data_IF_987115587891
#
_entry.id   IF_987115587891
#
_cell.length_a   1.000
_cell.length_b   1.000
_cell.length_c   1.000
_cell.angle_alpha   90.00
_cell.angle_beta   90.00
_cell.angle_gamma   90.00
#
_symmetry.space_group_name_H-M   'P 1'
#
loop_
_entity.id
_entity.type
_entity.pdbx_description
1 polymer ?
#
# COMPACT_ATOMS: atom_id res chain seq x y z
N UNK A 1 28.31 -1.77 17.29
CA UNK A 1 27.50 -2.08 18.09
C UNK A 1 26.32 -2.68 16.77
N UNK A 2 26.29 -3.94 16.80
CA UNK A 2 25.41 -4.98 15.93
C UNK A 2 24.03 -4.13 15.55
N UNK A 3 23.97 -4.34 13.96
CA UNK A 3 22.25 -3.85 13.81
C UNK A 3 21.12 -4.58 13.75
N UNK A 4 20.72 -4.32 14.74
CA UNK A 4 19.32 -5.20 14.32
C UNK A 4 18.68 -5.68 13.51
N UNK A 5 18.72 -6.41 12.94
CA UNK A 5 17.85 -7.15 11.62
C UNK A 5 16.55 -6.85 12.14
N UNK A 6 16.03 -5.59 11.59
CA UNK A 6 14.26 -5.55 11.30
C UNK A 6 13.92 -7.05 11.18
N UNK A 7 13.27 -8.13 11.50
CA UNK A 7 12.56 -8.94 10.96
C UNK A 7 11.82 -8.39 9.95
N UNK A 8 11.04 -9.04 9.24
CA UNK A 8 9.95 -8.68 7.85
C UNK A 8 8.61 -8.84 9.30
N UNK A 9 7.74 -7.93 8.80
CA UNK A 9 6.36 -7.48 9.66
C UNK A 9 5.59 -9.05 9.12
N UNK A 10 5.07 -9.34 9.96
CA UNK A 10 4.56 -11.23 10.20
C UNK A 10 2.85 -11.06 9.16
N UNK A 11 3.09 -11.50 7.92
CA UNK A 11 1.73 -12.00 7.14
C UNK A 11 0.87 -11.58 7.41
N UNK A 12 -0.23 -10.70 7.20
CA UNK A 12 -1.69 -10.60 7.35
C UNK A 12 -1.93 -11.75 6.53
N UNK A 13 -2.54 -12.89 6.98
CA UNK A 13 -3.57 -14.00 6.45
C UNK A 13 -4.73 -12.92 6.26
N UNK A 14 -5.34 -13.64 5.13
CA UNK A 14 -7.17 -12.63 4.60
C UNK A 14 -7.93 -14.82 4.98
N UNK A 15 -8.26 -14.94 5.42
CA UNK A 15 -8.87 -16.53 5.06
C UNK A 15 -10.49 -15.96 3.80
N UNK A 16 -10.23 -17.06 3.33
CA UNK A 16 -10.88 -17.36 1.96
C UNK A 16 -12.53 -16.95 2.64
N UNK A 17 -12.97 -17.20 3.91
CA UNK A 17 -14.38 -16.96 4.38
C UNK A 17 -14.40 -15.38 5.02
N UNK A 18 -13.54 -14.59 5.33
CA UNK A 18 -13.59 -13.53 5.67
C UNK A 18 -13.23 -12.86 4.15
N UNK A 19 -12.63 -13.03 3.35
CA UNK A 19 -13.27 -12.03 1.81
C UNK A 19 -14.39 -11.89 1.37
N UNK A 20 -15.17 -13.17 1.16
CA UNK A 20 -16.43 -13.80 0.50
C UNK A 20 -17.60 -12.97 1.08
N UNK A 21 -17.32 -12.56 2.90
CA UNK A 21 -18.39 -11.92 3.55
C UNK A 21 -17.91 -10.66 3.60
N UNK A 22 -17.15 -10.08 3.23
CA UNK A 22 -16.96 -8.76 3.00
C UNK A 22 -17.66 -7.90 2.37
N UNK A 23 -19.04 -7.00 2.88
CA UNK A 23 -19.59 -6.03 1.98
C UNK A 23 -19.00 -5.27 0.78
N UNK A 24 -17.98 -4.94 1.36
CA UNK A 24 -16.86 -4.01 0.28
C UNK A 24 -16.79 -4.88 -0.69
N UNK A 25 -16.82 -5.88 -0.94
CA UNK A 25 -16.35 -6.65 -2.16
C UNK A 25 -17.09 -6.04 -3.50
N UNK A 26 -18.30 -5.58 -3.52
CA UNK A 26 -18.64 -4.98 -4.96
C UNK A 26 -19.49 -5.76 -5.77
N UNK A 27 -18.78 -7.11 -5.74
CA UNK A 27 -19.88 -8.01 -6.60
C UNK A 27 -20.23 -9.15 -5.67
N UNK A 28 -21.11 -9.68 -5.98
CA UNK A 28 -21.89 -11.29 -5.35
C UNK A 28 -20.99 -12.22 -5.80
N UNK A 29 -20.29 -12.93 -4.96
CA UNK A 29 -19.61 -14.53 -4.95
C UNK A 29 -20.63 -15.59 -4.46
N UNK A 30 -21.29 -16.39 -5.24
CA UNK A 30 -22.14 -17.51 -4.71
C UNK A 30 -21.29 -18.65 -4.91
N UNK A 31 -21.21 -19.04 -3.47
CA UNK A 31 -20.29 -20.71 -3.59
C UNK A 31 -21.04 -21.98 -4.17
N UNK A 32 -20.32 -22.61 -4.89
CA UNK A 32 -20.83 -23.78 -5.48
C UNK A 32 -20.29 -24.98 -4.73
N UNK A 33 -19.31 -24.89 -4.12
CA UNK A 33 -18.62 -26.13 -3.30
C UNK A 33 -17.55 -25.71 -2.60
N UNK A 34 -16.84 -26.78 -1.56
CA UNK A 34 -16.17 -26.56 -0.75
C UNK A 34 -15.65 -25.48 0.59
N UNK A 35 -17.37 -25.99 0.98
CA UNK A 35 -17.25 -25.10 2.24
C UNK A 35 -16.20 -25.27 3.43
N UNK A 36 -15.70 -26.91 3.51
CA UNK A 36 -14.75 -27.20 4.19
C UNK A 36 -13.52 -26.34 4.13
N UNK A 37 -13.25 -25.78 2.89
CA UNK A 37 -11.72 -24.62 2.71
C UNK A 37 -11.97 -23.00 3.03
N UNK A 38 -13.03 -23.17 3.84
CA UNK A 38 -13.35 -21.38 4.41
C UNK A 38 -12.59 -20.87 4.60
N UNK A 39 -11.80 -21.25 5.38
CA UNK A 39 -10.35 -21.61 6.23
C UNK A 39 -9.07 -21.40 6.13
N UNK A 40 -9.09 -21.76 4.40
CA UNK A 40 -7.64 -21.46 3.72
C UNK A 40 -7.62 -19.59 3.77
N UNK A 41 -5.69 -19.62 3.98
CA UNK A 41 -5.20 -18.56 3.51
C UNK A 41 -5.45 -17.96 2.36
N UNK A 42 -5.65 -16.42 1.82
CA UNK A 42 -4.86 -15.43 0.65
C UNK A 42 -4.03 -14.87 1.13
N UNK A 43 -2.95 -15.16 0.48
CA UNK A 43 -1.59 -14.17 0.63
C UNK A 43 -1.26 -13.32 0.04
N UNK A 44 -1.95 -12.98 -0.95
CA UNK A 44 -1.72 -12.33 -2.50
C UNK A 44 -2.81 -11.35 -2.88
N UNK A 45 -2.17 -9.76 -2.71
CA UNK A 45 -3.21 -9.44 -3.27
C UNK A 45 -3.53 -9.02 -4.86
N UNK A 46 -3.07 -9.88 -5.53
CA UNK A 46 -3.03 -10.18 -7.13
C UNK A 46 -4.06 -11.64 -6.98
N UNK A 47 -4.89 -11.65 -7.82
CA UNK A 47 -5.65 -12.64 -8.37
C UNK A 47 -4.82 -13.40 -9.56
N UNK A 48 -5.46 -14.82 -9.76
CA UNK A 48 -4.14 -15.10 -10.98
C UNK A 48 -5.20 -16.02 -11.91
N UNK A 49 -5.27 -15.33 -13.14
CA UNK A 49 -5.88 -16.49 -14.20
C UNK A 49 -5.07 -17.73 -14.54
N UNK A 50 -5.76 -19.04 -14.37
CA UNK A 50 -4.54 -20.54 -14.57
C UNK A 50 -4.99 -21.15 -15.47
N UNK A 51 -5.30 -20.08 -16.70
CA UNK A 51 -5.98 -21.42 -17.74
C UNK A 51 -4.84 -22.31 -18.29
N UNK A 52 -3.64 -21.93 -18.19
CA UNK A 52 -2.54 -23.03 -19.24
C UNK A 52 -2.82 -24.31 -17.77
N UNK A 53 -2.92 -24.30 -16.55
CA UNK A 53 -3.37 -25.15 -15.59
C UNK A 53 -3.86 -26.13 -16.21
N UNK A 54 -5.25 -25.26 -16.26
CA UNK A 54 -5.97 -26.75 -16.93
C UNK A 54 -5.77 -27.46 -18.18
N UNK A 55 -4.94 -27.11 -19.11
CA UNK A 55 -4.05 -27.96 -19.90
C UNK A 55 -3.02 -28.56 -19.36
N UNK A 56 -2.66 -28.78 -18.00
CA UNK A 56 -1.85 -29.59 -17.36
C UNK A 56 -0.35 -28.88 -17.04
N UNK A 57 -0.03 -27.47 -17.26
CA UNK A 57 1.26 -26.58 -17.48
C UNK A 57 0.80 -25.77 -15.75
N UNK A 58 1.41 -26.60 -14.83
CA UNK A 58 1.32 -26.02 -13.22
C UNK A 58 2.60 -25.19 -12.81
N UNK A 59 3.37 -25.14 -13.72
CA UNK A 59 4.28 -24.02 -13.13
C UNK A 59 3.92 -22.54 -13.13
N UNK A 60 4.37 -21.99 -12.24
CA UNK A 60 3.72 -20.20 -11.66
C UNK A 60 2.48 -20.64 -11.38
N UNK A 61 1.80 -21.53 -10.99
CA UNK A 61 0.45 -21.43 -9.85
C UNK A 61 1.06 -21.60 -8.64
N UNK A 62 0.35 -19.99 -8.08
CA UNK A 62 0.33 -20.22 -6.53
C UNK A 62 -0.94 -20.07 -5.70
N UNK A 63 -0.68 -20.93 -5.21
CA UNK A 63 -2.13 -22.10 -4.42
C UNK A 63 -2.32 -20.89 -3.67
N UNK A 64 -1.98 -19.50 -2.74
CA UNK A 64 -2.21 -18.95 -1.75
C UNK A 64 -2.98 -17.79 -2.75
N UNK A 65 -3.25 -17.24 -3.90
CA UNK A 65 -3.86 -16.54 -4.58
C UNK A 65 -5.21 -16.94 -4.95
N UNK A 66 -6.12 -15.98 -4.90
CA UNK A 66 -7.25 -16.40 -5.50
C UNK A 66 -7.42 -16.22 -6.92
N UNK A 67 -7.47 -17.97 -7.37
CA UNK A 67 -7.74 -18.56 -9.11
C UNK A 67 -9.23 -17.67 -9.65
N UNK A 68 -9.00 -17.17 -10.72
CA UNK A 68 -9.99 -16.78 -11.56
C UNK A 68 -10.17 -17.77 -13.02
N UNK A 69 -11.31 -18.46 -13.12
CA UNK A 69 -11.53 -18.83 -14.57
C UNK A 69 -12.45 -18.30 -15.38
N UNK A 70 -12.55 -17.60 -16.56
CA UNK A 70 -13.09 -17.10 -17.04
C UNK A 70 -14.00 -18.39 -18.09
N UNK A 71 -14.78 -17.28 -19.51
CA UNK A 71 -14.94 -17.67 -20.37
C UNK A 71 -13.95 -18.31 -21.50
N UNK A 72 -12.86 -18.14 -21.57
CA UNK A 72 -11.68 -18.75 -22.24
C UNK A 72 -11.61 -20.39 -21.53
N UNK A 73 -10.61 -20.00 -20.38
CA UNK A 73 -10.74 -21.27 -19.55
C UNK A 73 -11.76 -22.07 -19.33
N UNK A 74 -13.32 -22.17 -19.05
CA UNK A 74 -14.23 -22.82 -18.97
C UNK A 74 -14.61 -23.18 -20.70
N UNK A 75 -14.42 -22.26 -22.06
CA UNK A 75 -14.76 -22.96 -23.43
C UNK A 75 -13.82 -24.10 -23.74
N UNK A 76 -12.14 -23.80 -23.19
CA UNK A 76 -11.36 -24.35 -23.54
C UNK A 76 -11.57 -25.78 -22.42
N UNK A 77 -12.33 -26.09 -21.52
CA UNK A 77 -12.92 -27.46 -21.08
C UNK A 77 -13.52 -28.26 -21.70
N UNK A 78 -14.99 -27.26 -22.52
CA UNK A 78 -15.37 -28.09 -23.20
C UNK A 78 -15.10 -28.34 -24.89
N UNK A 79 -13.82 -28.04 -25.03
CA UNK A 79 -13.22 -28.64 -26.02
C UNK A 79 -12.93 -30.48 -26.02
N UNK A 80 -12.58 -30.03 -24.34
CA UNK A 80 -12.33 -31.95 -24.32
C UNK A 80 -13.17 -33.03 -23.83
N UNK A 81 -12.91 -33.91 -24.25
CA UNK A 81 -13.71 -35.11 -23.83
C UNK A 81 -14.19 -35.30 -22.23
N UNK A 82 -15.34 -35.99 -21.74
CA UNK A 82 -15.88 -35.59 -20.25
C UNK A 82 -14.66 -36.41 -19.44
N UNK A 83 -14.10 -37.58 -19.55
CA UNK A 83 -13.02 -38.21 -19.16
C UNK A 83 -11.79 -37.10 -19.10
N UNK A 84 -11.20 -36.26 -20.20
CA UNK A 84 -9.99 -35.38 -20.18
C UNK A 84 -10.60 -34.32 -19.21
N UNK A 85 -12.03 -33.71 -19.26
CA UNK A 85 -12.22 -32.59 -18.28
C UNK A 85 -12.56 -32.95 -16.72
N UNK A 86 -12.12 -34.40 -16.82
CA UNK A 86 -12.25 -34.49 -15.20
C UNK A 86 -11.49 -34.36 -14.81
N UNK A 87 -10.14 -34.95 -15.41
CA UNK A 87 -8.84 -35.40 -15.51
C UNK A 87 -8.22 -33.98 -15.03
N UNK A 88 -8.42 -32.81 -15.95
CA UNK A 88 -8.01 -31.33 -16.11
C UNK A 88 -8.41 -30.75 -15.06
N UNK A 89 -9.57 -31.07 -14.28
CA UNK A 89 -10.01 -30.13 -12.88
C UNK A 89 -9.40 -31.15 -11.66
N UNK A 90 -9.37 -32.10 -11.72
CA UNK A 90 -8.79 -33.34 -10.43
C UNK A 90 -6.87 -32.58 -10.33
N UNK A 91 -6.99 -32.26 -11.70
CA UNK A 91 -4.93 -32.31 -11.60
C UNK A 91 -5.02 -30.48 -11.48
N UNK A 92 -5.81 -29.80 -11.94
CA UNK A 92 -5.65 -28.14 -11.10
C UNK A 92 -5.98 -28.20 -9.32
N UNK A 93 -7.18 -29.05 -9.16
CA UNK A 93 -7.96 -28.64 -7.51
C UNK A 93 -6.76 -29.27 -6.77
N UNK A 94 -6.02 -30.63 -7.20
CA UNK A 94 -4.85 -31.17 -6.27
C UNK A 94 -4.19 -30.37 -6.22
N UNK A 95 -3.28 -28.93 -6.74
CA UNK A 95 -2.44 -27.69 -6.52
C UNK A 95 -2.82 -27.27 -4.58
N UNK A 96 -4.02 -27.67 -4.12
CA UNK A 96 -4.02 -27.08 -2.76
C UNK A 96 -4.30 -25.70 -2.83
N UNK A 97 -5.32 -24.94 -3.75
CA UNK A 97 -5.47 -23.89 -3.99
C UNK A 97 -6.07 -23.35 -3.06
N UNK A 98 -6.18 -21.94 -2.23
CA UNK A 98 -7.01 -21.16 -1.46
C UNK A 98 -8.73 -21.04 -2.01
N UNK A 99 -8.95 -20.67 -3.11
CA UNK A 99 -10.01 -20.53 -3.81
C UNK A 99 -10.38 -20.19 -5.24
N UNK A 100 -10.88 -20.66 -5.57
CA UNK A 100 -11.40 -20.27 -6.98
C UNK A 100 -12.64 -19.66 -7.10
N UNK A 101 -12.87 -18.98 -8.39
CA UNK A 101 -13.58 -18.50 -8.89
C UNK A 101 -14.08 -18.09 -10.40
N UNK A 102 -15.19 -18.49 -10.49
CA UNK A 102 -15.67 -18.62 -12.26
C UNK A 102 -16.54 -17.37 -11.94
N UNK A 103 -16.04 -16.62 -13.14
CA UNK A 103 -17.00 -15.64 -14.14
C UNK A 103 -17.21 -15.86 -15.26
N UNK A 104 -18.30 -15.24 -15.70
CA UNK A 104 -18.85 -15.23 -17.22
C UNK A 104 -19.41 -16.23 -17.48
N UNK A 105 -20.20 -17.20 -16.70
CA UNK A 105 -20.69 -18.46 -16.94
C UNK A 105 -22.16 -18.56 -16.38
N UNK A 106 -23.05 -18.85 -16.74
CA UNK A 106 -24.62 -19.55 -15.81
C UNK A 106 -24.48 -20.49 -15.39
N UNK A 107 -23.72 -21.56 -15.79
CA UNK A 107 -23.59 -22.97 -14.81
C UNK A 107 -22.51 -23.24 -14.56
N UNK A 108 -21.85 -23.43 -13.53
CA UNK A 108 -20.54 -24.18 -13.44
C UNK A 108 -20.10 -25.70 -14.08
N UNK A 109 -19.19 -25.91 -14.93
CA UNK A 109 -19.31 -27.21 -15.30
C UNK A 109 -18.69 -28.24 -14.31
N UNK A 110 -20.04 -29.31 -14.68
CA UNK A 110 -19.61 -30.68 -13.37
C UNK A 110 -18.45 -31.36 -12.74
N UNK A 111 -17.62 -30.93 -13.92
CA UNK A 111 -16.17 -31.82 -13.05
C UNK A 111 -15.43 -30.67 -12.70
N UNK A 112 -15.95 -29.59 -12.69
CA UNK A 112 -15.05 -28.12 -11.96
C UNK A 112 -16.01 -28.52 -10.39
N UNK A 113 -16.89 -28.35 -10.38
CA UNK A 113 -17.38 -28.65 -8.85
C UNK A 113 -17.36 -29.64 -8.71
N UNK A 114 -17.29 -30.84 -8.94
CA UNK A 114 -16.56 -32.35 -8.60
C UNK A 114 -15.37 -32.11 -8.15
N UNK A 115 -14.27 -31.80 -8.57
CA UNK A 115 -12.98 -31.73 -8.29
C UNK A 115 -12.65 -30.79 -7.03
N UNK A 116 -13.61 -29.93 -7.12
CA UNK A 116 -13.75 -28.90 -5.93
C UNK A 116 -14.07 -29.21 -4.49
N UNK A 117 -15.22 -29.90 -4.91
CA UNK A 117 -15.69 -30.50 -3.67
C UNK A 117 -14.56 -31.70 -2.82
N UNK A 118 -14.73 -32.74 -3.85
CA UNK A 118 -13.54 -33.84 -3.27
C UNK A 118 -11.80 -32.90 -3.08
N UNK A 119 -11.69 -31.74 -3.07
CA UNK A 119 -10.33 -31.75 -2.06
C UNK A 119 -10.92 -30.60 -1.62
N UNK A 120 -11.84 -30.05 -1.09
CA UNK A 120 -12.41 -29.09 -0.12
C UNK A 120 -11.68 -27.96 -0.54
N UNK A 121 -12.01 -27.85 -2.02
CA UNK A 121 -11.69 -26.03 -2.26
C UNK A 121 -12.71 -25.34 -2.55
N UNK A 122 -12.41 -24.04 -1.72
CA UNK A 122 -14.04 -23.13 -2.27
C UNK A 122 -13.77 -22.82 -3.56
N UNK A 123 -15.36 -23.04 -4.33
CA UNK A 123 -15.54 -22.71 -5.53
C UNK A 123 -16.52 -21.86 -5.49
N UNK A 124 -16.58 -20.55 -6.07
CA UNK A 124 -17.24 -19.67 -6.40
C UNK A 124 -17.91 -19.10 -7.54
N UNK A 125 -19.20 -18.64 -7.85
CA UNK A 125 -19.75 -18.02 -8.93
C UNK A 125 -19.69 -17.23 -8.84
N UNK A 126 -19.34 -15.82 -9.54
CA UNK A 126 -19.53 -14.77 -10.12
C UNK A 126 -20.53 -14.17 -10.92
N UNK A 127 -21.13 -12.78 -9.86
CA UNK A 127 -22.39 -12.33 -10.88
C UNK A 127 -22.06 -11.36 -11.96
N UNK A 128 -20.65 -11.56 -11.65
CA UNK A 128 -19.73 -10.18 -13.00
C UNK A 128 -18.96 -10.35 -14.04
N UNK A 129 -18.76 -9.93 -14.43
CA UNK A 129 -17.57 -10.30 -15.65
C UNK A 129 -16.42 -10.22 -14.68
N UNK A 130 -15.32 -11.05 -15.42
CA UNK A 130 -13.67 -11.68 -15.28
C UNK A 130 -13.71 -10.10 -14.36
N UNK A 131 -13.32 -8.82 -15.67
CA UNK A 131 -12.83 -7.69 -15.60
C UNK A 131 -13.18 -7.27 -14.15
N UNK A 132 -14.17 -6.74 -14.06
CA UNK A 132 -15.21 -6.48 -12.77
C UNK A 132 -14.42 -7.34 -11.57
N UNK A 133 -14.75 -8.18 -11.48
CA UNK A 133 -14.88 -9.69 -10.51
C UNK A 133 -13.07 -9.06 -10.07
N UNK A 134 -12.25 -9.16 -10.69
CA UNK A 134 -10.84 -9.34 -10.82
C UNK A 134 -9.98 -8.04 -10.19
N UNK A 135 -11.08 -7.05 -10.39
CA UNK A 135 -11.00 -5.63 -9.94
C UNK A 135 -11.49 -5.18 -8.58
N UNK A 136 -12.47 -5.86 -8.24
CA UNK A 136 -13.05 -5.87 -7.13
C UNK A 136 -12.04 -6.65 -6.00
N UNK A 137 -11.99 -7.78 -6.45
CA UNK A 137 -10.83 -8.54 -5.65
C UNK A 137 -9.67 -7.60 -5.56
N UNK A 138 -9.31 -7.39 -6.20
CA UNK A 138 -7.30 -6.35 -6.33
C UNK A 138 -8.06 -5.37 -5.44
N UNK A 139 -9.43 -4.33 -5.50
CA UNK A 139 -9.54 -3.30 -3.91
C UNK A 139 -9.51 -3.95 -3.06
N UNK A 140 -9.84 -5.39 -2.15
CA UNK A 140 -10.36 -5.27 -1.43
C UNK A 140 -8.90 -6.03 -0.60
N UNK A 141 -8.63 -7.54 -1.70
CA UNK A 141 -7.48 -7.91 -1.33
C UNK A 141 -5.97 -6.38 -0.81
N UNK A 142 -5.91 -5.79 -1.05
CA UNK A 142 -4.82 -4.60 -1.52
C UNK A 142 -5.06 -4.08 -0.08
N UNK A 143 -6.27 -3.49 0.19
CA UNK A 143 -6.65 -3.28 1.72
C UNK A 143 -6.44 -4.45 2.84
N UNK A 144 -6.84 -5.34 2.76
CA UNK A 144 -6.87 -6.46 3.54
C UNK A 144 -5.17 -6.63 4.25
N UNK A 145 -4.48 -7.07 2.80
CA UNK A 145 -2.93 -7.18 3.19
C UNK A 145 -2.46 -6.49 3.07
N UNK A 146 -3.05 -5.69 3.01
CA UNK A 146 -1.51 -4.10 3.31
C UNK A 146 -0.94 -4.21 4.67
N UNK A 147 0.29 -3.89 4.10
CA UNK A 147 1.26 -3.96 5.83
C UNK A 147 0.46 -2.76 6.71
N UNK A 148 0.23 -3.28 7.90
CA UNK A 148 -0.23 -1.96 8.39
C UNK A 148 0.55 -2.36 10.15
N UNK A 149 0.49 -0.65 10.94
CA UNK A 149 1.08 -0.73 12.38
C UNK A 149 0.40 0.14 12.75
N UNK A 150 0.26 0.32 14.71
CA UNK A 150 -0.28 1.27 14.93
C UNK A 150 1.14 2.01 15.80
N UNK A 151 0.88 3.41 15.62
CA UNK A 151 1.71 4.24 16.73
C UNK A 151 0.81 5.05 17.31
N UNK A 152 1.80 5.16 18.65
CA UNK A 152 0.88 5.96 19.77
C UNK A 152 1.72 7.75 19.11
N UNK A 153 0.47 8.48 19.09
CA UNK A 153 0.90 9.94 18.01
C UNK A 153 -0.40 10.29 18.08
N UNK A 154 -0.55 11.79 17.25
CA UNK A 154 -1.15 12.50 16.35
C UNK A 154 -1.28 12.75 15.30
N UNK A 155 -2.32 12.35 14.25
CA UNK A 155 -1.97 13.07 13.08
C UNK A 155 -3.04 14.16 12.77
N UNK A 156 -2.17 15.27 11.68
CA UNK A 156 -3.09 16.10 11.48
C UNK A 156 -2.50 16.12 9.82
N UNK A 157 -3.85 17.17 10.14
CA UNK A 157 -3.77 17.62 8.40
C UNK A 157 -3.18 19.14 7.72
N UNK A 158 -2.23 19.57 8.13
CA UNK A 158 -1.51 21.14 8.13
C UNK A 158 -1.08 21.60 6.84
N UNK A 159 -2.47 22.28 5.76
CA UNK A 159 -1.89 22.95 4.48
C UNK A 159 -1.94 21.95 3.28
N UNK A 160 -2.24 20.81 3.71
CA UNK A 160 -2.44 19.49 3.25
C UNK A 160 -0.97 18.66 3.39
N UNK A 161 -0.57 18.76 4.11
CA UNK A 161 0.61 17.78 4.44
C UNK A 161 0.45 17.12 5.55
N UNK A 162 0.18 16.09 5.92
CA UNK A 162 0.40 15.04 7.06
C UNK A 162 1.52 15.12 8.36
N UNK A 163 0.93 15.83 9.42
CA UNK A 163 1.92 16.12 10.27
C UNK A 163 1.89 14.42 11.30
N UNK A 164 2.65 13.27 11.52
CA UNK A 164 2.48 12.61 12.67
C UNK A 164 3.31 13.33 13.45
N UNK A 165 2.77 13.78 14.83
CA UNK A 165 3.12 14.20 15.95
C UNK A 165 3.60 13.19 17.06
N UNK A 166 4.86 12.92 17.45
CA UNK A 166 5.35 11.74 18.16
C UNK A 166 6.40 12.34 19.57
N UNK A 167 6.13 11.81 20.63
CA UNK A 167 6.87 12.65 21.93
C UNK A 167 6.19 11.83 23.14
N UNK A 168 6.44 12.05 24.25
CA UNK A 168 6.26 11.58 25.46
C UNK A 168 5.02 11.81 25.66
N UNK A 169 3.98 11.06 26.33
CA UNK A 169 3.16 11.00 26.89
C UNK A 169 3.08 11.94 28.17
N UNK A 170 2.12 13.19 27.74
CA UNK A 170 1.91 14.29 28.28
C UNK A 170 2.53 15.80 27.58
N UNK A 171 3.39 15.52 27.05
CA UNK A 171 4.31 16.63 26.17
C UNK A 171 3.34 18.05 25.56
N UNK A 172 2.15 17.53 24.83
CA UNK A 172 0.98 18.53 24.72
C UNK A 172 1.08 18.07 23.17
N UNK A 173 0.82 16.73 22.61
CA UNK A 173 0.78 16.03 21.18
C UNK A 173 -1.09 16.60 20.80
N UNK A 174 -1.82 16.31 21.89
CA UNK A 174 -3.05 16.53 21.46
C UNK A 174 -3.09 18.13 21.66
N UNK A 175 -2.97 19.07 22.50
CA UNK A 175 -3.22 20.18 22.79
C UNK A 175 -2.48 20.85 21.44
N UNK A 176 -1.44 20.67 20.77
CA UNK A 176 -1.11 21.14 19.57
C UNK A 176 -1.97 21.04 18.17
N UNK A 177 -2.63 19.36 18.88
CA UNK A 177 -3.85 19.17 17.39
C UNK A 177 -5.21 20.22 17.53
N UNK A 178 -5.29 20.59 18.64
CA UNK A 178 -6.60 20.94 18.88
C UNK A 178 -6.29 22.52 18.47
N UNK A 179 -4.99 23.21 19.08
CA UNK A 179 -4.62 24.51 18.26
C UNK A 179 -4.62 24.55 16.66
N UNK A 180 -4.42 23.77 16.05
CA UNK A 180 -4.32 23.32 14.88
C UNK A 180 -5.50 23.48 14.63
N UNK A 181 -6.40 22.97 14.84
CA UNK A 181 -7.74 22.61 14.59
C UNK A 181 -8.38 24.11 14.31
N UNK A 182 -7.79 25.01 15.67
CA UNK A 182 -8.70 26.52 16.06
C UNK A 182 -8.73 27.21 14.55
N UNK A 183 -6.83 27.06 14.29
CA UNK A 183 -6.44 27.36 13.27
C UNK A 183 -6.96 27.22 11.57
N UNK A 184 -7.66 26.47 11.84
CA UNK A 184 -8.85 25.43 10.30
C UNK A 184 -8.06 24.27 9.79
N UNK A 185 -6.55 23.98 10.65
CA UNK A 185 -6.59 23.04 10.01
C UNK A 185 -7.68 21.14 10.56
N UNK A 186 -7.01 20.16 10.13
CA UNK A 186 -8.09 18.97 10.21
C UNK A 186 -7.34 17.87 10.84
N UNK A 187 -7.72 17.44 12.00
CA UNK A 187 -7.61 16.29 12.89
C UNK A 187 -8.13 15.12 12.50
N UNK A 188 -7.15 14.19 12.04
CA UNK A 188 -7.36 12.57 11.62
C UNK A 188 -7.48 11.55 12.62
N UNK A 189 -5.91 11.93 13.28
CA UNK A 189 -6.06 11.03 14.74
C UNK A 189 -5.93 11.16 16.29
N UNK A 190 -6.30 11.01 17.13
CA UNK A 190 -5.26 11.04 18.34
C UNK A 190 -4.98 9.93 19.03
N UNK A 191 -4.12 10.33 19.91
CA UNK A 191 -3.47 8.80 20.63
C UNK A 191 -3.23 7.79 19.61
N UNK A 192 -3.91 7.11 18.68
CA UNK A 192 -3.18 5.90 18.49
C UNK A 192 -3.68 6.23 16.85
N UNK A 193 -2.32 6.28 16.19
CA UNK A 193 -2.86 6.16 14.32
C UNK A 193 -2.14 4.72 13.80
N UNK A 194 -3.41 4.49 13.06
CA UNK A 194 -3.20 2.97 12.58
C UNK A 194 -2.67 3.48 11.08
N UNK A 195 -1.22 3.46 10.97
CA UNK A 195 -0.72 3.26 9.89
C UNK A 195 -0.63 2.63 8.63
N UNK A 196 -0.96 2.43 7.27
CA UNK A 196 -1.25 1.45 6.42
C UNK A 196 -0.09 1.66 5.26
N UNK A 197 0.82 0.59 4.80
CA UNK A 197 2.08 1.16 3.55
C UNK A 197 0.52 0.73 1.85
N UNK A 198 0.91 1.56 1.06
CA UNK A 198 0.13 1.58 0.22
C UNK A 198 1.23 1.69 -1.21
N UNK A 199 0.99 0.95 -2.47
CA UNK A 199 2.00 0.92 -3.06
C UNK A 199 1.84 2.64 -3.72
N UNK A 200 3.10 2.85 -4.43
CA UNK A 200 4.63 3.03 -4.63
C UNK A 200 5.11 3.02 -3.49
N UNK A 201 5.07 4.02 -2.40
CA UNK A 201 5.68 3.38 -0.91
C UNK A 201 5.20 4.79 0.25
N UNK A 202 3.74 5.12 -0.08
CA UNK A 202 3.12 5.23 0.77
C UNK A 202 2.96 5.11 2.08
N UNK A 203 3.03 6.00 2.80
CA UNK A 203 1.99 5.53 4.32
C UNK A 203 1.04 6.02 4.80
N UNK A 204 -0.02 5.83 4.92
CA UNK A 204 -1.45 6.38 5.08
C UNK A 204 -1.69 6.23 6.71
N UNK A 205 -1.90 7.78 7.50
CA UNK A 205 -2.54 7.14 8.47
C UNK A 205 -4.18 7.41 8.83
N UNK A 206 -4.93 6.55 9.35
CA UNK A 206 -6.52 6.65 10.00
C UNK A 206 -6.44 6.66 11.56
N UNK A 207 -7.25 7.13 12.12
CA UNK A 207 -8.14 6.87 13.54
C UNK A 207 -7.99 5.69 13.93
N UNK A 208 -8.50 5.14 14.51
CA UNK A 208 -8.29 3.33 15.48
C UNK A 208 -10.29 4.25 15.14
N UNK A 209 -10.95 2.98 15.16
CA UNK A 209 -12.38 3.06 14.86
C UNK A 209 -13.42 3.51 16.01
N UNK A 210 -12.77 3.28 17.69
CA UNK A 210 -13.05 3.73 18.75
C UNK A 210 -12.87 5.14 19.17
N UNK A 211 -12.08 6.15 18.20
CA UNK A 211 -11.85 6.88 18.81
C UNK A 211 -11.48 7.83 17.55
N UNK A 212 -12.42 7.90 16.87
CA UNK A 212 -12.83 8.46 15.59
C UNK A 212 -13.48 9.88 15.82
N UNK A 213 -12.21 11.10 15.58
CA UNK A 213 -13.16 12.07 15.79
C UNK A 213 -12.77 12.86 17.22
N UNK A 214 -12.28 11.81 17.83
CA UNK A 214 -12.04 12.39 19.44
C UNK A 214 -10.64 12.80 19.49
N UNK A 215 -9.90 13.65 20.38
CA UNK A 215 -9.23 13.87 21.28
C UNK A 215 -9.32 14.36 22.92
N UNK A 216 -8.20 13.49 23.50
CA UNK A 216 -8.18 13.42 24.78
C UNK A 216 -6.98 15.27 25.63
N UNK A 217 -7.96 15.95 25.54
CA UNK A 217 -7.42 17.40 26.58
C UNK A 217 -7.76 17.16 28.02
N UNK A 218 -6.59 17.34 28.76
CA UNK A 218 -6.15 17.43 29.69
C UNK A 218 -7.01 18.68 30.48
N UNK A 219 -8.07 18.38 31.36
CA UNK A 219 -8.55 19.26 32.37
C UNK A 219 -10.21 19.51 31.38
N UNK A 220 -10.19 18.76 30.36
CA UNK A 220 -11.74 19.39 29.46
C UNK A 220 -12.35 17.84 29.49
N UNK A 221 -11.22 16.96 29.07
CA UNK A 221 -11.68 15.22 29.13
C UNK A 221 -11.75 15.22 27.74
N UNK A 222 -12.43 13.56 27.14
CA UNK A 222 -12.64 13.70 25.68
C UNK A 222 -13.39 14.49 24.87
N UNK A 223 -13.44 15.18 23.94
CA UNK A 223 -13.72 16.16 22.99
C UNK A 223 -14.11 15.22 21.73
N UNK A 224 -15.18 15.66 20.85
CA UNK A 224 -15.50 15.24 19.53
C UNK A 224 -14.91 16.45 18.38
N UNK A 225 -14.17 16.57 17.78
CA UNK A 225 -13.84 17.36 17.35
C UNK A 225 -14.62 17.84 16.21
N UNK A 226 -14.89 16.61 15.52
CA UNK A 226 -16.42 17.06 14.69
C UNK A 226 -17.84 17.03 14.78
N UNK A 227 -17.72 17.56 16.49
CA UNK A 227 -19.47 17.86 16.69
C UNK A 227 -19.44 19.30 16.86
N UNK A 228 -17.89 19.64 17.66
CA UNK A 228 -17.26 20.98 17.96
C UNK A 228 -17.12 21.80 16.96
N UNK A 229 -16.56 21.50 16.13
CA UNK A 229 -15.88 22.11 14.87
C UNK A 229 -16.91 21.98 13.14
N UNK A 230 -17.42 20.69 13.19
CA UNK A 230 -17.64 20.26 12.43
C UNK A 230 -17.09 19.85 11.44
N UNK A 231 -17.58 18.62 10.55
CA UNK A 231 -17.03 18.01 9.12
C UNK A 231 -15.85 18.33 8.78
N UNK A 232 -15.65 19.80 8.22
CA UNK A 232 -14.98 20.11 7.63
C UNK A 232 -13.02 20.16 8.61
N UNK A 233 -13.25 20.08 10.09
CA UNK A 233 -12.39 20.22 11.06
C UNK A 233 -11.31 18.48 10.85
N UNK A 234 -12.09 17.52 10.35
CA UNK A 234 -11.56 16.28 10.54
C UNK A 234 -11.54 15.70 9.33
N UNK A 235 -10.62 14.71 9.31
CA UNK A 235 -10.50 14.05 7.93
C UNK A 235 -9.91 12.68 8.58
N UNK A 236 -10.81 11.24 7.69
CA UNK A 236 -10.74 9.83 7.92
C UNK A 236 -9.30 8.94 7.76
N UNK A 237 -8.49 9.30 6.66
CA UNK A 237 -6.99 9.18 6.11
C UNK A 237 -6.52 9.96 5.62
N UNK A 238 -5.23 10.32 5.78
CA UNK A 238 -4.31 11.08 5.74
C UNK A 238 -2.74 10.34 5.42
N UNK A 239 -2.04 10.92 4.03
CA UNK A 239 -1.04 10.27 3.67
C UNK A 239 0.36 10.84 5.18
N UNK A 240 0.85 10.34 5.45
CA UNK A 240 1.64 10.53 6.42
C UNK A 240 3.01 11.65 5.78
N UNK A 241 3.48 12.85 5.63
CA UNK A 241 4.11 13.26 4.89
C UNK A 241 5.65 13.88 5.60
N UNK A 242 5.22 13.86 6.88
CA UNK A 242 6.35 14.49 7.73
C UNK A 242 6.08 13.70 9.32
N UNK A 243 7.19 13.31 10.05
CA UNK A 243 7.24 12.50 11.51
C UNK A 243 7.70 14.06 11.98
N UNK A 244 7.15 14.82 13.32
CA UNK A 244 7.25 15.40 13.74
C UNK A 244 7.62 15.08 15.59
N UNK A 245 9.30 14.87 16.33
CA UNK A 245 9.49 14.53 16.94
C UNK A 245 9.55 15.63 18.33
N UNK A 246 7.75 16.01 18.98
CA UNK A 246 8.11 16.79 20.37
C UNK A 246 8.74 16.06 21.15
N UNK A 247 10.14 17.44 21.83
CA UNK A 247 10.74 16.70 23.18
C UNK A 247 11.26 18.00 23.67
N UNK A 248 10.93 17.70 24.86
CA UNK A 248 10.92 18.92 25.93
C UNK A 248 12.35 19.57 25.64
N UNK A 249 11.96 21.12 26.06
CA UNK A 249 13.81 21.87 25.91
C UNK A 249 14.66 21.65 26.45
N UNK A 250 15.44 21.60 25.94
CA UNK A 250 16.93 21.37 26.82
C UNK A 250 18.06 21.68 26.67
N UNK A 251 18.35 22.68 27.22
CA UNK A 251 19.57 23.99 27.60
C UNK A 251 20.61 23.59 26.65
N UNK A 252 20.54 21.99 27.17
CA UNK A 252 22.40 20.93 26.87
C UNK A 252 22.33 21.16 25.37
N UNK A 253 21.43 20.56 24.93
CA UNK A 253 21.48 19.60 23.44
C UNK A 253 21.28 20.74 22.53
N UNK A 254 22.48 20.58 21.73
CA UNK A 254 22.51 21.41 20.08
C UNK A 254 21.00 20.92 19.06
N UNK A 255 20.38 22.25 19.13
CA UNK A 255 19.27 21.67 18.22
C UNK A 255 19.45 22.58 16.56
N UNK A 256 19.44 21.76 15.72
CA UNK A 256 19.44 21.94 14.03
C UNK A 256 18.81 23.19 14.06
N UNK A 257 19.96 24.87 14.03
CA UNK A 257 19.63 25.56 13.80
C UNK A 257 19.36 26.18 12.62
N UNK A 258 20.18 25.40 11.45
CA UNK A 258 19.66 25.63 9.89
C UNK A 258 18.71 24.86 9.49
N UNK A 259 18.47 23.66 9.47
CA UNK A 259 17.00 22.98 8.92
C UNK A 259 18.00 21.79 7.86
N UNK A 260 19.13 21.78 7.88
CA UNK A 260 19.73 20.99 7.05
C UNK A 260 19.84 19.69 7.21
N UNK A 261 19.37 18.68 8.84
CA UNK A 261 19.70 17.73 8.93
C UNK A 261 19.22 17.06 8.09
N UNK A 262 19.28 15.86 7.52
CA UNK A 262 17.93 14.89 6.67
C UNK A 262 17.73 13.57 7.70
N UNK A 263 16.76 13.92 8.47
CA UNK A 263 16.74 12.77 9.66
C UNK A 263 15.86 12.25 8.92
N UNK A 264 15.36 11.03 9.09
CA UNK A 264 14.46 9.89 8.77
C UNK A 264 13.78 9.41 9.62
N UNK A 265 12.55 9.10 9.62
CA UNK A 265 11.79 8.12 10.95
C UNK A 265 10.92 6.67 9.78
N UNK A 266 11.35 5.61 10.21
CA UNK A 266 11.04 4.72 9.46
C UNK A 266 9.73 3.62 9.84
N UNK A 267 8.97 3.89 8.83
CA UNK A 267 6.94 3.58 9.51
C UNK A 267 7.22 2.14 8.11
N UNK A 268 6.65 1.03 8.58
CA UNK A 268 6.51 -0.11 7.41
C UNK A 268 7.46 0.35 6.31
N UNK A 269 8.81 -0.12 6.69
CA UNK A 269 9.82 0.03 5.67
C UNK A 269 9.72 1.33 4.80
N UNK A 270 9.33 2.39 4.97
CA UNK A 270 8.85 3.71 3.98
C UNK A 270 9.65 4.88 5.12
N UNK A 271 10.75 5.20 4.40
CA UNK A 271 11.77 6.36 5.29
C UNK A 271 10.41 7.51 5.26
N UNK A 272 10.45 8.58 6.07
CA UNK A 272 9.88 9.74 6.20
C UNK A 272 10.41 10.99 7.27
N UNK A 273 10.78 11.57 6.61
CA UNK A 273 11.18 12.90 6.83
C UNK A 273 10.87 13.25 8.96
N UNK A 274 12.34 13.43 9.23
CA UNK A 274 11.63 13.89 10.74
C UNK A 274 12.56 14.47 11.22
N UNK A 275 11.53 16.02 11.38
CA UNK A 275 12.18 17.04 12.08
C UNK A 275 11.80 16.80 13.49
N UNK A 276 12.66 17.38 14.47
CA UNK A 276 12.68 17.27 16.22
C UNK A 276 12.08 18.80 16.16
N UNK A 277 11.39 19.51 17.16
CA UNK A 277 10.68 20.46 17.87
C UNK A 277 10.68 20.19 19.12
N UNK A 278 11.24 21.61 19.58
CA UNK A 278 11.47 21.37 21.18
C UNK A 278 10.30 22.06 21.34
N UNK A 279 9.49 21.76 22.74
CA UNK A 279 8.52 22.31 23.52
C UNK A 279 9.16 22.93 24.57
N UNK A 280 8.47 24.21 24.17
CA UNK A 280 9.14 25.39 25.80
C UNK A 280 7.71 26.38 26.11
N UNK A 281 7.55 26.05 27.31
CA UNK A 281 6.66 26.96 28.05
C UNK A 281 6.43 28.45 27.21
N UNK A 282 5.13 28.94 26.62
CA UNK A 282 5.28 29.99 26.55
C UNK A 282 5.58 30.49 24.93
N UNK A 283 6.15 28.87 23.83
CA UNK A 283 6.60 28.97 22.58
C UNK A 283 5.39 28.70 21.88
N UNK A 284 4.47 29.29 21.05
CA UNK A 284 3.62 29.22 20.14
C UNK A 284 4.00 27.59 19.12
N UNK A 285 3.19 26.75 19.79
CA UNK A 285 3.31 25.39 18.58
C UNK A 285 2.69 24.91 17.51
N UNK A 286 1.64 25.77 17.64
CA UNK A 286 1.01 25.94 16.55
C UNK A 286 1.71 25.90 14.96
N UNK A 287 1.67 27.62 15.49
CA UNK A 287 2.81 28.54 14.38
C UNK A 287 3.75 27.66 13.90
N UNK A 288 4.92 26.93 15.13
CA UNK A 288 5.83 25.94 14.61
C UNK A 288 5.20 24.94 13.86
N UNK A 289 4.89 24.64 13.79
CA UNK A 289 4.25 22.81 13.10
C UNK A 289 4.12 23.55 11.93
N UNK A 290 3.23 25.21 11.95
CA UNK A 290 2.73 25.43 10.05
C UNK A 290 3.71 25.81 9.61
N UNK A 291 4.71 26.78 10.01
CA UNK A 291 6.06 26.54 9.37
C UNK A 291 6.79 25.24 9.23
N UNK A 292 6.79 24.59 9.76
CA UNK A 292 6.91 23.23 9.36
C UNK A 292 6.40 22.54 8.10
N UNK A 293 5.37 22.94 7.86
CA UNK A 293 4.56 22.10 7.11
C UNK A 293 4.62 22.92 5.71
N UNK A 294 5.09 24.43 5.76
CA UNK A 294 5.27 24.73 4.65
C UNK A 294 6.70 25.25 4.42
N UNK A 295 7.04 24.86 5.12
CA UNK A 295 8.77 24.29 4.50
C UNK A 295 8.56 23.13 3.99
N UNK A 296 8.01 22.17 4.09
CA UNK A 296 7.83 20.48 3.93
C UNK A 296 7.24 21.19 1.98
N UNK A 297 5.92 21.80 2.09
CA UNK A 297 5.73 22.15 0.82
C UNK A 297 6.98 22.76 -0.06
N UNK A 298 7.61 23.81 0.35
CA UNK A 298 8.92 24.09 -0.81
C UNK A 298 9.93 23.66 -0.75
N UNK A 299 10.30 22.25 0.37
CA UNK A 299 11.21 21.26 -0.37
C UNK A 299 10.39 20.63 -1.25
N UNK A 300 9.17 20.20 -1.37
CA UNK A 300 8.78 19.09 -2.67
C UNK A 300 8.90 20.08 -3.73
N UNK A 301 8.40 21.40 -3.49
CA UNK A 301 9.19 22.36 -4.91
C UNK A 301 10.37 22.30 -5.66
N UNK A 302 11.39 21.58 -4.95
CA UNK A 302 12.65 22.02 -4.79
C UNK A 302 13.15 22.65 -4.48
N UNK A 303 12.58 23.65 -3.61
CA UNK A 303 13.23 25.01 -2.85
C UNK A 303 13.51 24.72 -1.54
N UNK A 304 14.98 24.66 -1.09
CA UNK A 304 15.68 24.49 0.35
C UNK A 304 16.15 25.20 0.23
N UNK A 305 15.88 26.10 1.58
CA UNK A 305 16.29 28.00 1.47
C UNK A 305 17.83 27.47 2.26
N UNK A 306 17.64 26.67 3.25
CA UNK A 306 18.76 26.63 4.15
C UNK A 306 20.00 25.94 3.26
N UNK A 307 19.59 24.79 2.23
CA UNK A 307 20.77 24.86 1.65
C UNK A 307 21.02 26.05 0.49
N UNK A 308 20.63 26.67 -0.54
CA UNK A 308 20.92 27.99 -0.41
C UNK A 308 21.30 29.01 -0.05
N UNK A 309 21.11 29.28 1.57
CA UNK A 309 21.78 29.90 2.12
C UNK A 309 23.02 29.56 2.02
N UNK A 310 23.82 28.13 2.56
CA UNK A 310 24.75 27.42 2.40
C UNK A 310 25.34 27.69 1.36
N UNK A 311 25.29 27.48 0.21
CA UNK A 311 25.93 27.62 -0.60
C UNK A 311 25.96 29.08 -1.23
N UNK A 312 25.02 30.35 -0.91
CA UNK A 312 25.83 31.56 -1.24
C UNK A 312 27.06 32.15 -0.40
N UNK A 313 26.76 31.37 0.90
CA UNK A 313 28.12 31.58 2.11
C UNK A 313 29.02 30.71 1.78
N UNK A 314 29.15 29.70 1.22
CA UNK A 314 30.43 28.90 0.67
C UNK A 314 31.25 30.24 -0.70
N UNK A 315 30.29 30.74 -1.48
CA UNK A 315 30.82 31.25 -2.48
C UNK A 315 30.90 32.75 -2.07
N UNK A 316 30.71 33.64 -1.56
CA UNK A 316 30.80 34.53 -0.74
C UNK A 316 32.06 34.55 0.03
N UNK A 317 32.51 33.28 0.88
CA UNK A 317 33.53 33.10 1.76
C UNK A 317 35.15 32.72 0.96
N UNK A 318 34.61 32.63 -0.55
CA UNK A 318 35.82 32.02 -1.41
C UNK A 318 36.29 30.53 -1.40
N UNK A 319 35.68 30.21 -0.76
CA UNK A 319 35.86 28.37 -0.18
C UNK A 319 35.23 27.58 -1.39
N UNK A 320 36.35 27.07 -1.94
CA UNK A 320 35.85 26.43 -3.20
C UNK A 320 35.36 24.97 -2.68
N UNK A 321 34.15 24.60 -3.20
CA UNK A 321 33.74 23.69 -2.56
C UNK A 321 34.66 22.34 -2.75
N UNK A 322 34.82 21.73 -1.48
CA UNK A 322 35.73 20.67 -0.97
C UNK A 322 35.02 19.73 -1.38
N UNK A 323 34.86 18.66 -2.43
CA UNK A 323 34.21 17.87 -2.91
C UNK A 323 33.83 16.61 -2.01
N UNK A 324 32.30 16.68 -1.71
CA UNK A 324 31.89 15.28 -1.43
C UNK A 324 32.10 15.06 0.19
N UNK A 325 31.23 15.62 1.08
CA UNK A 325 30.94 14.52 2.47
C UNK A 325 30.22 13.76 2.12
N UNK A 326 31.19 12.48 2.32
CA UNK A 326 30.41 11.11 2.19
C UNK A 326 28.99 11.28 3.01
N UNK A 327 27.67 10.45 2.14
CA UNK A 327 26.41 9.92 2.36
C UNK A 327 26.74 8.70 3.22
N UNK A 328 27.07 9.23 4.23
CA UNK A 328 26.78 8.31 5.38
C UNK A 328 25.52 8.33 5.60
N UNK A 329 24.27 7.47 5.87
CA UNK A 329 22.83 7.72 6.19
C UNK A 329 23.31 7.59 7.82
N UNK A 330 22.90 9.07 8.02
CA UNK A 330 23.45 8.69 9.96
C UNK A 330 21.69 8.67 10.22
N UNK A 331 21.98 7.64 11.72
CA UNK A 331 20.89 7.12 12.07
C UNK A 331 19.40 7.23 12.05
N UNK A 332 18.97 6.34 11.38
CA UNK A 332 17.36 5.91 11.53
C UNK A 332 16.75 5.33 13.35
N UNK A 333 16.18 6.10 13.43
CA UNK A 333 15.38 6.31 14.64
C UNK A 333 14.13 5.24 14.48
N UNK A 334 14.56 3.96 15.12
CA UNK A 334 13.59 2.63 14.93
C UNK A 334 12.50 3.01 16.15
N UNK A 335 11.32 3.08 16.14
CA UNK A 335 10.09 3.00 17.15
C UNK A 335 9.83 1.22 17.05
N UNK A 336 9.83 0.82 18.34
CA UNK A 336 9.17 -0.28 18.12
C UNK A 336 7.55 -0.59 17.98
N UNK A 337 7.69 -0.90 16.39
CA UNK A 337 6.26 -1.05 15.87
C UNK A 337 5.35 -2.02 15.90
N UNK A 338 4.31 -2.26 16.60
CA UNK A 338 3.68 -3.32 16.43
C UNK A 338 2.51 -3.89 14.72
N UNK A 339 3.15 -4.53 14.34
CA UNK A 339 3.23 -4.64 12.79
C UNK A 339 2.39 -5.59 12.62
N UNK A 340 1.15 -5.77 11.72
CA UNK A 340 0.30 -6.70 11.03
C UNK A 340 0.59 -6.62 9.56
N UNK A 341 1.23 -7.28 9.06
CA UNK A 341 1.74 -7.10 7.52
C UNK A 341 2.22 -8.19 6.98
N UNK A 342 2.21 -8.33 5.60
CA UNK A 342 2.64 -9.01 4.26
C UNK A 342 3.91 -9.33 3.91
N UNK A 343 4.49 -10.35 3.71
CA UNK A 343 5.58 -10.53 3.17
C UNK A 343 6.16 -10.36 1.54
N UNK A 344 7.15 -10.30 1.14
CA UNK A 344 7.55 -10.01 0.07
C UNK A 344 7.87 -11.21 -0.09
N UNK A 345 7.15 -11.70 -2.08
CA UNK A 345 7.06 -12.79 -1.82
C UNK A 345 8.92 -13.27 -2.43
N UNK A 346 9.15 -14.79 -2.07
CA UNK A 346 9.89 -15.60 -1.96
C UNK A 346 10.94 -15.32 -3.17
N UNK A 347 12.11 -15.52 -3.15
CA UNK A 347 12.65 -15.36 -4.56
C UNK A 347 12.12 -16.73 -4.88
N UNK A 348 12.35 -17.28 -6.69
CA UNK A 348 12.07 -18.37 -7.42
C UNK A 348 13.12 -19.41 -6.83
N UNK A 349 12.41 -20.54 -6.28
CA UNK A 349 12.93 -21.61 -5.05
C UNK A 349 13.81 -22.20 -6.76
N UNK A 350 15.15 -22.39 -6.79
CA UNK A 350 16.07 -23.09 -7.17
C UNK A 350 16.05 -24.43 -6.85
N UNK A 351 14.95 -25.27 -7.99
CA UNK A 351 14.97 -26.82 -7.73
C UNK A 351 16.08 -27.53 -7.90
N UNK A 352 17.07 -27.88 -7.51
CA UNK A 352 18.44 -28.68 -7.36
C UNK A 352 17.86 -29.69 -8.30
N UNK A 353 18.33 -29.99 -9.51
CA UNK A 353 18.39 -31.17 -10.11
C UNK A 353 19.80 -31.94 -9.38
N UNK A 354 19.02 -33.26 -9.03
CA UNK A 354 20.23 -34.32 -9.38
C UNK A 354 20.83 -34.75 -10.08
N UNK A 355 22.12 -34.42 -10.52
CA UNK A 355 23.41 -34.92 -11.29
C UNK A 355 23.84 -33.21 -12.05
N UNK A 356 25.48 -33.14 -10.96
CA UNK A 356 26.17 -32.19 -11.73
C UNK A 356 26.91 -32.79 -13.02
N UNK A 357 26.64 -32.17 -14.08
CA UNK A 357 27.36 -31.67 -15.30
C UNK A 357 26.86 -31.17 -15.70
N UNK A 358 27.63 -29.21 -16.16
CA UNK A 358 27.48 -28.03 -17.28
C UNK A 358 28.28 -28.77 -18.15
N UNK A 359 28.32 -29.30 -19.07
CA UNK A 359 28.73 -29.27 -20.50
C UNK A 359 28.93 -27.95 -21.18
N UNK A 360 30.10 -26.70 -21.33
CA UNK A 360 30.05 -26.21 -22.41
C UNK A 360 30.26 -26.67 -23.73
N UNK A 361 29.20 -26.20 -24.54
CA UNK A 361 28.83 -25.73 -25.87
C UNK A 361 27.91 -25.63 -26.28
N UNK A 362 27.91 -24.41 -27.31
CA UNK A 362 27.06 -23.67 -28.22
C UNK A 362 26.82 -22.39 -28.09
N UNK A 363 27.86 -21.21 -28.27
CA UNK A 363 27.99 -19.95 -28.80
C UNK A 363 26.59 -20.23 -29.88
N UNK A 364 25.48 -20.07 -30.06
CA UNK A 364 25.11 -19.43 -32.04
C UNK A 364 24.55 -18.18 -31.64
N UNK A 365 24.60 -17.30 -32.58
CA UNK A 365 24.30 -16.12 -32.92
C UNK A 365 22.96 -15.39 -32.85
N UNK A 366 22.65 -14.01 -32.35
CA UNK A 366 21.35 -13.28 -32.60
C UNK A 366 20.91 -13.17 -33.45
N UNK A 367 19.60 -13.84 -33.61
CA UNK A 367 18.88 -13.95 -34.78
C UNK A 367 18.24 -12.66 -34.83
N UNK A 368 17.95 -12.22 -35.83
CA UNK A 368 17.52 -10.52 -37.36
C UNK A 368 16.46 -10.12 -36.83
N UNK A 369 16.37 -8.89 -36.15
CA UNK A 369 14.84 -8.16 -36.49
C UNK A 369 14.27 -8.70 -37.84
N UNK A 370 12.86 -8.66 -37.99
CA UNK A 370 12.64 -8.36 -39.33
C UNK A 370 11.81 -6.84 -39.60
N UNK A 371 12.28 -6.32 -40.40
CA UNK A 371 12.18 -4.69 -40.64
C UNK A 371 10.25 -4.70 -41.12
N UNK A 372 9.77 -3.64 -40.62
CA UNK A 372 8.88 -3.28 -41.50
C UNK A 372 8.95 -2.25 -42.03
N UNK A 373 8.52 -2.55 -43.11
CA UNK A 373 8.69 -1.35 -44.46
C UNK A 373 7.79 -0.02 -43.87
N UNK A 374 8.42 1.00 -44.56
CA UNK A 374 8.02 2.07 -44.53
C UNK A 374 6.74 2.32 -45.51
N UNK A 375 5.29 2.56 -45.46
CA UNK A 375 4.63 2.88 -46.02
C UNK A 375 3.08 4.07 -46.05
N UNK A 376 3.46 5.45 -46.73
CA UNK A 376 2.73 6.28 -47.04
C UNK A 376 1.29 6.62 -46.86
N UNK A 377 1.21 7.65 -45.84
CA UNK A 377 0.24 8.53 -45.88
C UNK A 377 -1.66 8.74 -46.50
N UNK A 378 -2.12 8.57 -45.52
CA UNK A 378 -3.46 9.08 -46.02
C UNK A 378 -4.63 9.70 -45.06
N UNK A 379 -4.39 11.17 -45.37
CA UNK A 379 -5.55 11.87 -44.25
C UNK A 379 -6.68 11.63 -44.64
N UNK A 380 -7.73 11.42 -43.83
CA UNK A 380 -8.61 12.39 -43.57
C UNK A 380 -10.24 11.69 -42.63
N UNK A 381 -10.79 13.03 -41.95
CA UNK A 381 -12.20 12.65 -40.91
C UNK A 381 -12.45 12.45 -39.75
N UNK A 382 -11.78 14.33 -38.91
CA UNK A 382 -12.98 14.45 -37.92
C UNK A 382 -14.34 14.77 -38.73
N UNK A 383 -15.36 14.61 -38.23
CA UNK A 383 -16.57 15.39 -38.06
C UNK A 383 -16.62 16.32 -36.85
N UNK A 384 -16.82 17.49 -36.80
CA UNK A 384 -17.37 18.25 -36.26
C UNK A 384 -19.11 18.26 -35.56
N UNK A 385 -18.68 18.17 -34.23
CA UNK A 385 -20.63 18.55 -33.89
C UNK A 385 -20.79 20.05 -33.89
N UNK A 386 -21.45 20.32 -34.34
CA UNK A 386 -22.10 21.94 -33.76
C UNK A 386 -23.48 21.84 -32.89
N UNK A 387 -23.61 22.89 -31.97
CA UNK A 387 -24.28 22.94 -30.98
C UNK A 387 -25.60 23.36 -31.45
N UNK A 388 -26.63 22.70 -30.97
CA UNK A 388 -28.09 23.25 -31.26
C UNK A 388 -28.62 24.53 -30.42
N UNK A 389 -28.86 25.79 -30.87
CA UNK A 389 -29.16 26.41 -30.54
C UNK A 389 -31.15 26.32 -29.92
N UNK A 390 -30.89 27.32 -28.80
CA UNK A 390 -31.89 27.31 -28.23
C UNK A 390 -33.73 27.62 -29.09
N UNK A 391 -34.70 27.60 -29.12
CA UNK A 391 -35.92 28.51 -29.51
C UNK A 391 -37.47 27.38 -28.98
N UNK A 392 -38.15 28.07 -28.05
CA UNK A 392 -39.23 27.87 -27.92
C UNK A 392 -39.49 27.02 -25.83
#
# INVERSE_FOLDING_TARGET
MTGAGTSPPPMVDVTVGELVADARLGVTLTRLAGEAGLGRPIRHPRVQKSGLALAGHFFGVVPTRVQVLGETELSYLETLSLDARGQAARGFFSLGLSCVVLTAHEEAPRAIVQAAEATGTPLFMSDARSSRTINALHALLDEKLAPSASLHGVLVDVFGIGLLLLGKSGIGKSECAVELVLRGHRLVADDVVRCEWRPPGMVFGSPADMLRHHVEVRGLGLLNIKDLFGVTAVRERKRIDMVVQLEEWNEKEEYDRLGVDDRHFTILSTEIRLVTVPVRPGRDMGAMLEMAARNELLRRAGKHSAKELLARLEENAGIAPEMALDDQPESVVSAPVAVRGAAAPPPPSSVATPDGKWTDSERSQPAARPAWGAGTESSAWIPAVRPKGSDG
#
